data_IF_876639230753
#
_entry.id   IF_876639230753
#
_cell.length_a   1.000
_cell.length_b   1.000
_cell.length_c   1.000
_cell.angle_alpha   90.00
_cell.angle_beta   90.00
_cell.angle_gamma   90.00
#
_symmetry.space_group_name_H-M   'P 1'
#
loop_
_entity.id
_entity.type
_entity.pdbx_description
1 polymer ?
#
# COMPACT_ATOMS: atom_id res chain seq x y z
N UNK A 1 -7.81 -6.77 -19.61
CA UNK A 1 -6.43 -7.09 -18.97
C UNK A 1 -6.72 -8.59 -18.19
N UNK A 2 -6.47 -9.67 -18.07
CA UNK A 2 -6.07 -10.95 -17.11
C UNK A 2 -5.06 -10.60 -16.36
N UNK A 3 -5.50 -9.90 -15.03
CA UNK A 3 -4.95 -9.66 -13.86
C UNK A 3 -3.89 -10.72 -13.70
N UNK A 4 -4.63 -11.84 -13.26
CA UNK A 4 -4.02 -12.96 -12.42
C UNK A 4 -2.47 -13.54 -13.81
N UNK A 5 -3.11 -13.46 -14.63
CA UNK A 5 -1.70 -13.48 -15.49
C UNK A 5 -0.67 -12.54 -15.52
N UNK A 6 -0.78 -11.56 -15.71
CA UNK A 6 0.21 -10.55 -15.21
C UNK A 6 0.94 -10.20 -13.86
N UNK A 7 0.16 -10.91 -12.89
CA UNK A 7 0.43 -11.34 -11.41
C UNK A 7 1.50 -12.59 -11.11
N UNK A 8 0.81 -13.48 -12.30
CA UNK A 8 1.90 -14.44 -12.11
C UNK A 8 3.26 -14.08 -12.93
N UNK A 9 3.14 -13.54 -13.95
CA UNK A 9 4.11 -13.00 -14.74
C UNK A 9 5.01 -11.90 -13.69
N UNK A 10 4.35 -10.88 -13.02
CA UNK A 10 5.14 -9.97 -11.88
C UNK A 10 5.51 -11.22 -10.74
N UNK A 11 5.38 -11.85 -10.16
CA UNK A 11 6.08 -12.85 -9.19
C UNK A 11 7.15 -13.81 -9.81
N UNK A 12 7.19 -13.97 -11.07
CA UNK A 12 8.05 -14.80 -11.47
C UNK A 12 9.56 -13.49 -12.03
N UNK A 13 9.37 -12.64 -12.29
CA UNK A 13 9.63 -11.00 -12.32
C UNK A 13 10.44 -10.73 -10.88
N UNK A 14 9.96 -10.62 -10.23
CA UNK A 14 10.53 -10.09 -8.54
C UNK A 14 10.68 -11.23 -7.75
N UNK A 15 10.85 -12.44 -8.07
CA UNK A 15 10.98 -13.63 -7.26
C UNK A 15 12.56 -13.08 -6.54
N UNK A 16 13.70 -12.77 -6.94
CA UNK A 16 15.20 -12.68 -6.46
C UNK A 16 14.77 -10.96 -5.91
N UNK A 17 14.04 -10.24 -6.00
CA UNK A 17 13.93 -8.87 -5.53
C UNK A 17 13.09 -8.57 -4.52
N UNK A 18 12.42 -9.12 -4.11
CA UNK A 18 11.33 -9.44 -2.65
C UNK A 18 11.63 -10.71 -1.57
N UNK A 19 11.33 -9.98 -0.43
CA UNK A 19 11.00 -11.01 0.39
C UNK A 19 9.83 -11.38 0.18
N UNK A 20 10.05 -12.81 0.85
CA UNK A 20 8.73 -13.70 1.22
C UNK A 20 8.59 -13.34 2.69
N UNK A 21 7.86 -12.28 3.03
CA UNK A 21 7.72 -12.05 4.56
C UNK A 21 6.44 -12.57 5.22
N UNK A 22 6.37 -13.24 6.32
CA UNK A 22 5.56 -14.48 7.41
C UNK A 22 4.21 -13.93 7.68
N UNK A 23 4.18 -15.16 7.83
CA UNK A 23 2.24 -15.07 8.56
C UNK A 23 2.58 -15.26 10.55
N UNK A 24 1.53 -14.44 10.89
CA UNK A 24 1.60 -14.44 12.35
C UNK A 24 -0.17 -15.01 12.73
N UNK A 25 -0.20 -15.72 13.66
CA UNK A 25 -1.78 -16.00 14.27
C UNK A 25 -1.54 -14.73 14.99
N UNK A 26 -3.16 -13.82 15.42
CA UNK A 26 -3.42 -13.36 16.33
C UNK A 26 -5.02 -13.92 16.91
N UNK A 27 -4.84 -14.16 17.97
CA UNK A 27 -6.15 -14.34 18.68
C UNK A 27 -7.12 -12.97 19.67
N UNK A 28 -7.90 -12.84 18.38
CA UNK A 28 -8.83 -11.76 19.07
C UNK A 28 -10.16 -11.95 20.13
N UNK A 29 -10.23 -11.25 21.03
CA UNK A 29 -11.52 -11.88 22.07
C UNK A 29 -12.73 -11.57 20.90
N UNK A 30 -13.71 -12.62 21.12
CA UNK A 30 -15.30 -12.58 19.97
C UNK A 30 -15.16 -12.94 18.53
N UNK A 31 -13.44 -12.77 18.32
CA UNK A 31 -13.35 -12.99 16.69
C UNK A 31 -12.91 -14.52 16.66
N UNK A 32 -11.86 -14.13 17.61
CA UNK A 32 -11.09 -15.71 17.30
C UNK A 32 -9.93 -15.59 16.64
N UNK A 33 -9.21 -16.83 15.93
CA UNK A 33 -8.08 -16.58 15.35
C UNK A 33 -7.99 -15.66 13.91
N UNK A 34 -7.20 -14.81 13.69
CA UNK A 34 -6.51 -13.97 12.93
C UNK A 34 -5.44 -13.90 12.34
N UNK A 35 -5.64 -14.49 10.89
CA UNK A 35 -4.04 -15.26 9.80
C UNK A 35 -3.44 -13.44 9.85
N UNK A 36 -2.12 -12.86 10.31
CA UNK A 36 -1.82 -11.43 10.36
C UNK A 36 -0.84 -11.86 8.93
N UNK A 37 -0.56 -11.28 7.57
CA UNK A 37 0.26 -10.76 6.28
C UNK A 37 1.59 -9.96 6.74
N UNK A 38 2.49 -10.29 7.34
CA UNK A 38 3.69 -9.05 7.57
C UNK A 38 4.03 -8.40 6.63
N UNK A 39 3.16 -7.93 5.88
CA UNK A 39 4.76 -6.82 4.55
C UNK A 39 5.21 -6.22 4.96
N UNK A 40 4.57 -5.20 6.55
CA UNK A 40 5.36 -4.44 7.58
C UNK A 40 7.29 -4.92 7.16
N UNK A 41 7.58 -6.13 6.91
CA UNK A 41 9.15 -7.03 6.54
C UNK A 41 9.63 -7.12 5.49
N UNK A 42 8.70 -6.58 4.36
CA UNK A 42 9.52 -6.20 3.16
C UNK A 42 10.33 -5.06 2.72
N UNK A 43 11.26 -5.29 1.78
CA UNK A 43 12.18 -3.86 1.90
C UNK A 43 11.39 -2.71 1.76
N UNK A 44 11.97 -1.80 2.42
CA UNK A 44 11.56 -0.24 2.72
C UNK A 44 10.84 -0.63 3.87
N UNK A 45 10.27 -1.19 4.42
CA UNK A 45 9.25 -1.34 5.27
C UNK A 45 7.85 -1.16 4.77
N UNK A 46 7.68 -1.69 4.03
CA UNK A 46 6.32 -1.63 3.38
C UNK A 46 6.40 -2.77 1.71
N UNK A 47 4.94 -3.22 1.58
CA UNK A 47 4.55 -3.93 0.61
C UNK A 47 4.67 -2.85 -1.12
N UNK A 48 5.06 -1.60 -0.63
CA UNK A 48 5.52 -1.03 -2.02
C UNK A 48 6.95 -1.57 -2.77
N UNK A 49 7.64 -2.09 -2.23
CA UNK A 49 9.04 -2.68 -2.98
C UNK A 49 8.60 -3.41 -4.13
N UNK A 50 7.04 -4.25 -3.75
CA UNK A 50 7.13 -4.94 -5.00
C UNK A 50 6.60 -4.54 -6.14
N UNK A 51 5.63 -3.48 -6.63
CA UNK A 51 5.18 -2.65 -7.22
C UNK A 51 6.33 -1.91 -8.38
N UNK A 52 7.06 -1.81 -7.31
CA UNK A 52 8.38 -0.74 -7.79
C UNK A 52 9.16 -2.00 -8.33
N UNK A 53 9.49 -2.79 -8.32
CA UNK A 53 10.40 -3.73 -8.67
C UNK A 53 9.62 -4.11 -9.98
N UNK A 54 8.48 -4.26 -10.05
CA UNK A 54 8.11 -5.16 -10.84
C UNK A 54 7.54 -3.95 -12.48
N UNK A 55 7.33 -2.64 -11.81
CA UNK A 55 7.59 -1.62 -12.85
C UNK A 55 8.57 -1.14 -13.54
N UNK A 56 9.66 -1.10 -12.83
CA UNK A 56 11.13 -0.87 -12.99
C UNK A 56 11.66 -2.37 -13.84
N UNK A 57 11.41 -3.64 -13.56
CA UNK A 57 11.78 -4.94 -14.38
C UNK A 57 11.22 -5.19 -15.75
N UNK A 58 10.13 -4.73 -15.89
CA UNK A 58 8.56 -4.96 -16.76
C UNK A 58 9.13 -3.96 -18.20
N UNK A 59 9.69 -3.00 -18.10
CA UNK A 59 9.80 -1.86 -18.89
C UNK A 59 11.37 -1.66 -19.38
N UNK A 60 12.35 -1.12 -20.35
CA UNK A 60 13.12 -0.32 -20.60
C UNK A 60 13.45 0.78 -19.68
N UNK A 61 14.25 0.71 -18.80
CA UNK A 61 14.49 1.72 -18.13
C UNK A 61 15.34 2.96 -18.93
N UNK A 62 14.41 4.34 -19.08
CA UNK A 62 15.79 4.78 -19.74
C UNK A 62 16.95 5.70 -19.38
N UNK A 63 17.81 6.40 -20.05
CA UNK A 63 18.66 6.83 -19.57
C UNK A 63 18.99 7.87 -18.40
N UNK A 64 18.06 8.28 -18.54
CA UNK A 64 17.26 9.41 -17.87
C UNK A 64 17.07 8.87 -16.45
N UNK A 65 16.76 7.78 -16.46
CA UNK A 65 16.16 7.17 -15.25
C UNK A 65 14.87 7.38 -14.84
N UNK A 66 14.85 6.83 -13.22
CA UNK A 66 13.52 6.67 -12.97
C UNK A 66 12.61 8.14 -12.08
N UNK A 67 11.72 8.35 -11.99
CA UNK A 67 11.03 9.42 -11.13
C UNK A 67 9.90 9.48 -10.64
N UNK A 68 9.89 9.88 -9.48
CA UNK A 68 8.11 9.25 -8.78
C UNK A 68 7.75 10.72 -7.31
N UNK A 69 6.72 10.99 -7.84
CA UNK A 69 6.11 12.00 -6.83
C UNK A 69 5.83 11.15 -5.64
N UNK A 70 6.27 11.45 -4.26
CA UNK A 70 6.31 10.84 -2.78
C UNK A 70 7.14 11.11 -1.91
N UNK A 71 6.13 11.73 -0.79
CA UNK A 71 7.01 11.43 0.27
C UNK A 71 6.87 10.42 1.78
N UNK A 72 6.95 9.32 0.88
CA UNK A 72 6.42 8.25 1.87
C UNK A 72 6.99 6.60 1.13
N UNK A 73 5.88 5.90 1.35
CA UNK A 73 6.52 4.28 1.33
C UNK A 73 7.08 4.40 -0.34
N UNK A 74 5.69 4.87 -1.06
CA UNK A 74 6.19 4.53 -2.49
C UNK A 74 7.33 5.23 -3.02
N UNK A 75 8.07 6.60 -2.58
CA UNK A 75 9.12 7.44 -2.78
C UNK A 75 10.47 6.87 -2.41
N UNK A 76 10.43 5.54 -1.14
CA UNK A 76 11.48 4.91 -0.35
C UNK A 76 11.55 3.54 -1.43
N UNK A 77 10.61 3.07 -1.52
CA UNK A 77 10.32 2.10 -2.59
C UNK A 77 11.16 2.40 -4.18
N UNK A 78 10.61 3.02 -4.39
CA UNK A 78 11.29 3.38 -6.08
C UNK A 78 12.81 3.57 -5.94
N UNK A 79 13.15 4.23 -4.81
CA UNK A 79 14.62 4.96 -4.67
C UNK A 79 15.33 3.27 -4.33
N UNK A 80 14.61 2.77 -3.56
CA UNK A 80 15.66 1.41 -3.24
C UNK A 80 15.37 0.02 -4.66
N UNK A 81 14.46 -0.01 -5.04
CA UNK A 81 14.29 -0.70 -6.55
C UNK A 81 15.49 -0.04 -7.42
N UNK A 82 15.48 1.45 -7.84
CA UNK A 82 15.97 1.55 -8.88
C UNK A 82 17.42 1.67 -8.20
N UNK A 83 18.29 1.59 -7.10
CA UNK A 83 19.45 1.44 -6.71
C UNK A 83 19.92 0.14 -6.94
N UNK A 84 18.70 -1.02 -6.79
CA UNK A 84 19.34 -2.61 -6.61
C UNK A 84 19.15 -2.72 -8.21
N UNK A 85 18.58 -2.08 -8.97
CA UNK A 85 18.80 -2.53 -10.10
C UNK A 85 19.88 -1.57 -11.24
N UNK A 86 20.63 -0.61 -10.78
CA UNK A 86 21.36 0.20 -11.38
C UNK A 86 21.08 1.06 -11.62
N UNK A 87 19.56 1.51 -11.56
CA UNK A 87 19.23 2.88 -12.09
C UNK A 87 19.11 4.24 -11.53
N UNK A 88 19.33 5.41 -11.67
CA UNK A 88 19.29 6.95 -11.48
C UNK A 88 17.73 7.00 -10.93
N UNK A 89 17.56 7.20 -9.95
CA UNK A 89 16.15 7.52 -9.30
C UNK A 89 16.14 8.96 -8.53
N UNK A 90 14.95 10.03 -9.16
CA UNK A 90 14.69 11.27 -9.04
C UNK A 90 13.30 11.41 -7.93
N UNK A 91 13.22 11.78 -6.52
CA UNK A 91 12.29 11.42 -5.75
C UNK A 91 12.01 13.30 -5.31
N UNK A 92 10.82 13.26 -6.10
CA UNK A 92 9.55 14.84 -5.47
C UNK A 92 9.01 13.93 -4.42
N UNK A 93 9.61 15.04 -3.15
CA UNK A 93 9.07 15.04 -1.80
C UNK A 93 7.96 15.78 -1.28
N UNK A 94 6.91 16.45 -0.72
CA UNK A 94 6.33 17.61 -0.40
C UNK A 94 7.19 18.36 1.32
N UNK A 95 7.51 19.33 1.43
CA UNK A 95 8.32 19.37 3.12
C UNK A 95 7.58 18.84 4.06
N UNK A 96 6.30 18.90 3.66
CA UNK A 96 5.50 18.97 4.75
C UNK A 96 5.76 16.68 5.28
N UNK A 97 6.62 16.26 4.36
CA UNK A 97 6.67 14.92 4.98
C UNK A 97 7.27 14.52 5.79
N UNK A 98 7.77 15.16 6.57
CA UNK A 98 8.67 15.48 7.55
C UNK A 98 10.09 14.83 7.53
N UNK A 99 11.06 15.14 8.25
CA UNK A 99 12.46 14.78 8.45
C UNK A 99 13.03 13.60 8.17
N UNK A 100 11.77 12.64 9.23
CA UNK A 100 12.51 11.32 9.29
C UNK A 100 11.65 10.58 8.17
N UNK A 101 10.86 10.93 7.01
CA UNK A 101 10.93 10.42 6.10
C UNK A 101 11.64 10.24 4.59
N UNK A 102 11.79 12.05 4.76
CA UNK A 102 12.83 12.66 3.93
C UNK A 102 14.13 11.72 4.42
N UNK A 103 14.95 11.49 5.03
CA UNK A 103 15.68 10.93 5.92
C UNK A 103 15.94 9.24 5.35
N UNK A 104 14.39 8.47 4.96
CA UNK A 104 14.02 7.11 4.49
C UNK A 104 14.61 7.31 3.40
N UNK A 105 14.12 8.11 2.84
CA UNK A 105 13.83 8.03 0.43
C UNK A 105 15.66 8.28 0.51
N UNK A 106 16.25 9.51 1.49
CA UNK A 106 17.61 9.62 0.84
C UNK A 106 18.66 8.42 1.26
N UNK A 107 18.68 7.75 2.34
CA UNK A 107 19.23 6.60 2.67
C UNK A 107 19.36 5.50 1.46
N UNK A 108 18.15 5.42 0.64
CA UNK A 108 18.40 4.64 -0.65
C UNK A 108 18.65 5.14 -1.46
N UNK A 109 20.11 6.61 -1.87
CA UNK A 109 20.56 6.64 -2.72
C UNK A 109 20.05 7.86 -3.50
N UNK A 110 18.47 8.32 -4.08
CA UNK A 110 17.94 8.67 -4.64
C UNK A 110 18.46 10.24 -5.05
N UNK A 111 18.50 10.93 -5.68
CA UNK A 111 18.06 12.63 -6.02
C UNK A 111 16.92 12.78 -5.45
N UNK A 112 17.04 13.64 -4.38
CA UNK A 112 15.55 14.35 -3.53
C UNK A 112 15.15 15.56 -3.49
N UNK A 113 14.61 16.09 -4.62
CA UNK A 113 13.95 17.51 -4.36
C UNK A 113 12.85 17.25 -3.62
N UNK A 114 13.63 18.42 -2.07
CA UNK A 114 12.06 18.75 -1.84
C UNK A 114 11.11 19.96 -2.21
N UNK A 115 9.95 19.94 -2.23
CA UNK A 115 8.84 21.26 -2.24
C UNK A 115 8.17 21.94 -1.77
N UNK A 116 8.67 22.61 -1.25
CA UNK A 116 7.44 24.03 -0.92
C UNK A 116 6.57 23.82 -1.49
N UNK A 117 5.41 23.13 -0.98
CA UNK A 117 3.38 23.27 -1.37
C UNK A 117 2.95 22.23 -1.30
N UNK A 118 1.83 22.27 -1.97
CA UNK A 118 0.77 21.22 -2.01
C UNK A 118 1.51 19.75 -2.71
N UNK A 119 1.02 18.68 -2.63
CA UNK A 119 0.97 17.75 -3.29
C UNK A 119 1.11 17.42 -4.73
N UNK A 120 0.17 18.87 -5.13
CA UNK A 120 -0.55 19.06 -6.75
C UNK A 120 1.12 19.16 -7.39
N UNK A 121 1.75 19.94 -6.73
CA UNK A 121 2.73 20.91 -6.85
C UNK A 121 4.03 19.85 -6.90
N UNK A 122 4.08 19.51 -6.15
CA UNK A 122 4.95 18.13 -6.53
C UNK A 122 4.82 16.96 -7.39
N UNK A 123 3.50 16.81 -8.09
CA UNK A 123 3.22 15.95 -8.99
C UNK A 123 3.48 16.96 -10.25
N UNK A 124 3.58 17.58 -10.43
CA UNK A 124 3.43 19.41 -11.34
C UNK A 124 4.37 18.85 -11.88
N UNK A 125 5.44 19.27 -10.81
CA UNK A 125 7.04 19.15 -10.85
C UNK A 125 7.83 17.79 -11.78
N UNK A 126 7.12 16.74 -10.92
CA UNK A 126 7.76 15.32 -11.38
C UNK A 126 7.11 14.71 -12.89
N UNK A 127 5.85 15.67 -13.21
CA UNK A 127 5.46 15.25 -14.76
C UNK A 127 5.84 16.15 -15.62
N UNK A 128 6.89 17.19 -15.07
CA UNK A 128 7.50 18.39 -16.01
C UNK A 128 8.77 17.67 -15.77
N UNK A 129 9.31 17.25 -14.97
CA UNK A 129 10.72 16.58 -15.03
C UNK A 129 10.27 15.35 -15.84
N UNK A 130 9.57 14.55 -16.13
CA UNK A 130 9.51 13.12 -16.69
C UNK A 130 9.56 13.41 -18.57
N UNK A 131 8.31 14.36 -18.83
CA UNK A 131 8.25 15.36 -20.42
C UNK A 131 9.60 15.83 -20.24
N UNK A 132 10.54 16.70 -19.90
CA UNK A 132 11.17 17.48 -20.16
C UNK A 132 12.72 16.37 -20.37
N UNK A 133 12.48 15.13 -19.27
CA UNK A 133 14.44 14.27 -19.47
C UNK A 133 13.96 12.87 -20.41
N UNK A 134 12.45 12.47 -20.73
CA UNK A 134 12.07 11.05 -20.54
C UNK A 134 12.46 9.88 -19.80
N UNK A 135 12.38 10.62 -18.29
CA UNK A 135 12.42 9.81 -17.16
C UNK A 135 11.21 8.86 -16.98
N UNK A 136 11.13 7.91 -16.44
CA UNK A 136 9.69 6.87 -16.92
C UNK A 136 9.53 7.15 -15.35
N UNK A 137 7.96 7.57 -15.09
CA UNK A 137 7.61 8.12 -14.15
C UNK A 137 6.67 6.56 -13.54
N UNK A 138 7.25 6.45 -11.98
CA UNK A 138 6.73 5.50 -11.21
C UNK A 138 4.95 6.23 -10.85
N UNK A 139 4.26 5.47 -11.14
CA UNK A 139 2.86 5.58 -10.42
C UNK A 139 2.19 5.09 -9.23
N UNK A 140 2.05 5.58 -7.88
CA UNK A 140 2.44 5.33 -6.63
C UNK A 140 1.07 3.83 -6.55
N UNK A 141 -0.04 3.61 -7.19
CA UNK A 141 -1.33 2.97 -7.30
C UNK A 141 -2.22 2.64 -8.50
N UNK A 142 -1.93 3.76 -9.43
CA UNK A 142 -2.94 3.78 -10.29
C UNK A 142 -2.29 3.48 -12.01
N UNK A 143 -1.26 2.06 -11.76
CA UNK A 143 -0.94 1.44 -13.37
C UNK A 143 -0.73 0.07 -13.12
N UNK A 144 -0.60 -0.32 -14.39
CA UNK A 144 -0.75 -1.73 -14.56
C UNK A 144 0.15 -2.60 -13.79
N UNK A 145 1.66 -2.11 -14.08
CA UNK A 145 2.52 -2.54 -13.83
C UNK A 145 2.51 -2.43 -11.77
N UNK A 146 2.77 -1.64 -11.67
CA UNK A 146 2.58 -1.31 -9.97
C UNK A 146 1.25 -2.48 -9.52
N UNK A 147 0.19 -2.35 -9.80
CA UNK A 147 -1.23 -2.72 -9.14
C UNK A 147 -0.47 -4.80 -9.49
N UNK A 148 -0.23 -5.14 -10.81
CA UNK A 148 0.08 -6.59 -10.65
C UNK A 148 1.71 -7.03 -9.87
N UNK A 149 2.61 -5.83 -9.62
CA UNK A 149 3.47 -6.19 -8.25
C UNK A 149 2.63 -6.48 -7.20
N UNK A 150 1.59 -5.40 -6.87
CA UNK A 150 1.13 -5.91 -5.88
C UNK A 150 0.57 -7.07 -5.54
N UNK A 151 0.01 -7.48 -6.44
CA UNK A 151 -0.91 -8.41 -6.35
C UNK A 151 0.04 -9.45 -6.00
N UNK A 152 1.59 -9.90 -6.57
CA UNK A 152 1.93 -10.58 -6.25
C UNK A 152 2.18 -11.04 -4.36
N UNK A 153 1.63 -9.85 -4.16
CA UNK A 153 1.32 -10.48 -2.22
C UNK A 153 0.12 -11.46 -2.14
N UNK A 154 -0.24 -11.49 -2.54
CA UNK A 154 -1.83 -12.02 -2.55
C UNK A 154 -1.76 -13.24 -3.16
N UNK A 155 -0.89 -13.75 -4.34
CA UNK A 155 -0.21 -14.71 -4.70
C UNK A 155 0.61 -15.26 -2.96
N UNK A 156 1.37 -14.78 -3.29
CA UNK A 156 2.64 -15.16 -2.01
C UNK A 156 1.68 -15.93 -0.57
N UNK A 157 0.70 -15.16 -0.22
CA UNK A 157 -0.45 -15.35 0.79
C UNK A 157 -0.94 -16.82 0.18
N UNK A 158 -1.54 -16.91 -0.56
CA UNK A 158 -2.23 -18.44 -1.05
C UNK A 158 -1.34 -19.06 -0.98
N UNK A 159 -0.06 -19.04 -1.53
CA UNK A 159 1.23 -20.44 -1.85
C UNK A 159 1.49 -20.28 0.16
N UNK A 160 1.42 -19.76 0.36
CA UNK A 160 1.73 -20.01 2.10
C UNK A 160 0.87 -20.74 3.35
N UNK A 161 -0.45 -20.86 2.33
CA UNK A 161 -1.82 -21.30 3.08
C UNK A 161 -2.44 -20.31 3.21
N UNK A 162 -2.96 -19.15 2.64
CA UNK A 162 -3.92 -18.20 3.40
C UNK A 162 -5.38 -19.40 3.52
N UNK A 163 -6.23 -19.50 4.15
CA UNK A 163 -7.28 -20.26 4.47
C UNK A 163 -8.87 -19.50 4.67
N UNK A 164 -8.47 -18.21 4.94
CA UNK A 164 -9.52 -16.94 5.56
C UNK A 164 -10.43 -17.19 4.15
N UNK A 165 -11.58 -16.78 4.49
CA UNK A 165 -12.87 -16.58 3.73
C UNK A 165 -13.00 -15.27 3.42
N UNK A 166 -12.35 -14.56 4.48
CA UNK A 166 -12.43 -12.91 3.87
C UNK A 166 -10.88 -12.18 4.50
N UNK A 167 -10.82 -11.55 3.65
CA UNK A 167 -9.27 -10.84 3.46
C UNK A 167 -9.44 -8.80 4.20
N UNK A 168 -8.80 -8.73 4.93
CA UNK A 168 -8.93 -7.43 5.40
C UNK A 168 -7.87 -6.40 4.91
N UNK A 169 -8.12 -5.23 4.06
CA UNK A 169 -6.55 -4.53 3.26
C UNK A 169 -7.09 -2.99 2.93
N UNK A 170 -6.17 -2.72 4.09
CA UNK A 170 -6.27 -0.98 4.39
C UNK A 170 -6.28 -0.17 2.98
N UNK A 171 -6.98 0.85 2.72
CA UNK A 171 -7.25 1.60 1.45
C UNK A 171 -6.64 3.06 1.54
N UNK A 172 -5.62 3.29 0.65
CA UNK A 172 -5.34 4.68 0.23
C UNK A 172 -5.45 5.12 -1.15
N UNK A 173 -4.65 5.01 -2.17
CA UNK A 173 -4.70 5.13 -3.62
C UNK A 173 -5.51 4.25 -4.09
N UNK A 174 -5.56 2.55 -3.73
CA UNK A 174 -6.24 1.38 -4.22
C UNK A 174 -5.20 0.45 -4.69
N UNK A 175 -4.10 0.81 -5.01
CA UNK A 175 -2.98 -0.09 -5.68
C UNK A 175 -2.95 -1.70 -4.63
N UNK A 176 -2.90 -1.53 -4.06
CA UNK A 176 -2.48 -2.92 -2.95
C UNK A 176 -4.10 -3.81 -2.89
N UNK A 177 -5.06 -2.92 -2.83
CA UNK A 177 -6.63 -3.34 -2.88
C UNK A 177 -6.94 -4.22 -4.24
N UNK A 178 -6.56 -3.20 -5.14
CA UNK A 178 -6.51 -3.81 -6.24
C UNK A 178 -5.57 -5.06 -6.98
N UNK A 179 -4.66 -4.79 -6.71
CA UNK A 179 -3.74 -6.06 -6.77
C UNK A 179 -4.54 -7.39 -6.29
N UNK A 180 -5.04 -7.31 -4.95
CA UNK A 180 -5.21 -8.36 -4.13
C UNK A 180 -6.91 -8.46 -5.24
N UNK A 181 -7.40 -8.13 -5.27
CA UNK A 181 -8.66 -8.41 -5.99
C UNK A 181 -8.05 -8.63 -7.54
N UNK A 182 -7.32 -8.37 -7.93
CA UNK A 182 -6.65 -9.00 -9.23
C UNK A 182 -6.46 -10.30 -9.27
N UNK A 183 -6.10 -10.76 -8.48
CA UNK A 183 -5.73 -11.80 -8.07
C UNK A 183 -6.49 -13.08 -7.67
N UNK A 184 -7.65 -12.52 -6.34
CA UNK A 184 -8.10 -13.22 -5.97
C UNK A 184 -9.19 -13.68 -6.64
N UNK A 185 -9.50 -12.80 -7.95
CA UNK A 185 -11.17 -12.91 -9.04
C UNK A 185 -12.02 -13.26 -7.98
N UNK A 186 -12.60 -12.68 -7.08
CA UNK A 186 -13.64 -12.77 -5.97
C UNK A 186 -13.93 -14.33 -5.71
N UNK A 187 -12.73 -15.16 -5.75
CA UNK A 187 -12.59 -16.88 -4.63
C UNK A 187 -12.55 -16.89 -3.43
N UNK A 188 -12.28 -15.03 -2.91
CA UNK A 188 -12.19 -14.70 -1.58
C UNK A 188 -12.94 -13.51 -1.29
N UNK A 189 -13.77 -13.46 -0.44
CA UNK A 189 -14.34 -12.10 0.24
C UNK A 189 -12.94 -10.77 0.67
N UNK A 190 -13.12 -9.71 0.07
CA UNK A 190 -12.06 -8.55 0.17
C UNK A 190 -12.99 -7.51 0.60
N UNK A 191 -12.34 -6.91 1.99
CA UNK A 191 -12.97 -5.95 2.62
C UNK A 191 -12.33 -4.84 2.99
N UNK A 192 -11.97 -3.63 2.01
CA UNK A 192 -11.51 -2.84 2.21
C UNK A 192 -11.39 -1.74 3.18
N UNK A 193 -10.33 -1.20 3.84
CA UNK A 193 -10.56 -0.51 5.59
C UNK A 193 -9.96 0.86 4.89
N UNK A 194 -10.85 2.12 5.69
CA UNK A 194 -10.28 3.42 5.04
C UNK A 194 -10.81 4.45 6.47
N UNK A 195 -9.15 5.22 6.89
CA UNK A 195 -9.84 5.84 7.70
C UNK A 195 -11.03 7.01 7.36
N UNK A 196 -11.77 7.29 8.06
CA UNK A 196 -12.98 8.21 8.26
C UNK A 196 -12.74 9.36 7.41
N UNK A 197 -11.51 9.84 7.92
CA UNK A 197 -10.83 10.94 7.46
C UNK A 197 -10.10 10.95 5.97
N UNK A 198 -9.93 9.57 5.62
CA UNK A 198 -9.90 9.83 4.15
C UNK A 198 -9.94 8.63 2.94
N UNK A 199 -11.49 8.96 2.96
CA UNK A 199 -12.79 7.63 2.34
C UNK A 199 -12.77 7.71 1.42
N UNK A 200 -11.70 7.59 -0.02
CA UNK A 200 -11.55 8.19 -1.40
C UNK A 200 -12.15 7.01 -2.01
N UNK A 201 -12.00 5.68 -1.59
CA UNK A 201 -12.69 4.35 -1.87
C UNK A 201 -14.13 4.71 -1.85
N UNK A 202 -14.87 4.49 -0.28
CA UNK A 202 -15.87 4.40 -0.04
C UNK A 202 -16.87 5.48 -0.90
N UNK A 203 -16.07 7.02 -1.02
CA UNK A 203 -16.93 7.56 -1.79
C UNK A 203 -17.27 7.44 -3.09
N UNK A 204 -15.58 7.17 -4.16
CA UNK A 204 -15.81 6.51 -5.36
C UNK A 204 -17.18 5.91 -5.34
N UNK A 205 -17.25 4.59 -4.96
CA UNK A 205 -18.07 3.43 -5.04
C UNK A 205 -19.70 4.08 -4.75
N UNK A 206 -19.66 4.91 -3.86
CA UNK A 206 -21.03 5.48 -3.88
C UNK A 206 -21.42 6.31 -4.54
N UNK A 207 -20.93 7.07 -5.39
CA UNK A 207 -20.36 8.01 -6.63
C UNK A 207 -20.82 6.98 -7.85
N UNK A 208 -19.80 6.22 -7.90
CA UNK A 208 -20.10 5.09 -9.20
C UNK A 208 -18.57 5.51 -10.10
N UNK A 209 -17.28 6.75 -9.58
CA UNK A 209 -17.11 7.45 -10.11
C UNK A 209 -15.55 7.90 -8.82
N UNK A 210 -14.47 8.11 -9.26
CA UNK A 210 -13.46 8.51 -8.62
C UNK A 210 -14.08 10.06 -8.04
N UNK A 211 -13.99 10.46 -6.66
CA UNK A 211 -14.37 11.24 -5.71
C UNK A 211 -13.25 11.85 -5.29
N UNK A 212 -13.05 13.20 -5.68
CA UNK A 212 -11.87 13.80 -4.58
C UNK A 212 -11.70 14.43 -3.45
N UNK A 213 -11.24 13.55 -2.27
CA UNK A 213 -10.85 13.49 -1.02
C UNK A 213 -9.79 14.93 -0.46
N UNK A 214 -10.46 15.45 0.56
CA UNK A 214 -8.66 16.03 0.98
C UNK A 214 -8.77 15.36 2.69
N UNK A 215 -7.96 14.41 2.28
CA UNK A 215 -7.39 13.63 3.56
C UNK A 215 -6.34 13.85 5.07
N UNK A 216 -7.01 13.64 5.67
CA UNK A 216 -6.39 13.95 7.28
C UNK A 216 -6.34 12.82 8.07
N UNK A 217 -6.22 13.17 9.52
CA UNK A 217 -5.77 12.08 10.59
C UNK A 217 -4.34 11.08 10.36
N UNK A 218 -4.91 10.81 11.16
CA UNK A 218 -3.57 9.58 12.30
C UNK A 218 -2.86 9.14 10.42
N UNK A 219 -3.12 8.44 9.57
CA UNK A 219 -3.11 7.75 8.83
C UNK A 219 -2.84 8.23 7.57
N UNK A 220 -3.10 9.58 7.03
CA UNK A 220 -3.46 10.46 5.87
C UNK A 220 -2.02 10.21 5.26
N UNK A 221 -0.33 10.38 5.74
CA UNK A 221 0.80 10.11 5.75
C UNK A 221 0.95 8.81 4.72
N UNK A 222 0.38 8.44 4.34
CA UNK A 222 0.30 6.44 4.00
C UNK A 222 -0.92 6.17 3.03
N UNK A 223 -2.31 6.25 3.70
CA UNK A 223 -3.96 6.58 3.31
C UNK A 223 -3.91 7.47 2.70
N UNK A 224 -3.39 8.59 2.33
CA UNK A 224 -3.93 10.21 2.02
C UNK A 224 -3.88 10.47 0.72
N UNK A 225 -4.34 9.19 -0.14
CA UNK A 225 -4.47 9.37 -1.52
C UNK A 225 -5.68 9.93 -1.80
N UNK A 226 -5.53 11.73 -2.99
CA UNK A 226 -6.53 12.25 -3.09
C UNK A 226 -7.81 11.67 -3.55
N UNK A 227 -8.03 10.79 -3.94
CA UNK A 227 -8.63 10.16 -5.10
C UNK A 227 -7.93 8.34 -5.30
N UNK A 228 -8.59 7.50 -5.08
CA UNK A 228 -8.72 6.28 -5.78
C UNK A 228 -8.35 6.05 -6.97
N UNK A 229 -7.43 5.37 -7.33
CA UNK A 229 -7.14 4.57 -9.02
C UNK A 229 -8.54 4.25 -9.40
N UNK A 230 -8.66 4.59 -11.07
CA UNK A 230 -9.76 4.17 -11.68
C UNK A 230 -9.51 2.77 -12.18
N UNK A 231 -8.41 2.10 -12.28
CA UNK A 231 -8.02 0.46 -12.01
C UNK A 231 -8.35 -0.11 -10.85
N UNK A 232 -8.28 0.66 -9.90
CA UNK A 232 -8.83 -0.10 -8.14
C UNK A 232 -10.52 -0.23 -8.45
N UNK A 233 -10.85 1.04 -8.73
CA UNK A 233 -12.42 1.41 -8.85
C UNK A 233 -13.10 0.30 -9.75
N UNK A 234 -12.63 0.22 -11.08
CA UNK A 234 -13.42 -0.89 -11.70
C UNK A 234 -13.35 -2.18 -11.38
N UNK A 235 -12.19 -2.26 -10.95
CA UNK A 235 -12.02 -3.96 -9.52
C UNK A 235 -12.95 -4.03 -9.31
N UNK A 236 -13.11 -2.91 -8.10
CA UNK A 236 -14.38 -2.69 -7.32
C UNK A 236 -15.58 -2.70 -7.39
N UNK A 237 -16.12 -1.96 -8.59
CA UNK A 237 -17.39 -1.89 -8.89
C UNK A 237 -17.67 -2.97 -9.14
N UNK A 238 -16.84 -4.29 -10.54
CA UNK A 238 -16.86 -5.19 -11.35
C UNK A 238 -17.17 -6.70 -9.95
N UNK A 239 -15.98 -6.30 -8.65
CA UNK A 239 -16.44 -7.21 -7.56
C UNK A 239 -17.25 -7.24 -6.51
N UNK A 240 -18.09 -6.11 -6.56
CA UNK A 240 -19.20 -5.84 -5.43
C UNK A 240 -18.37 -5.59 -4.30
N UNK A 241 -17.25 -4.95 -4.22
CA UNK A 241 -16.04 -4.55 -3.34
C UNK A 241 -16.97 -3.84 -1.71
N UNK A 242 -16.87 -4.40 -0.66
CA UNK A 242 -17.31 -3.82 0.56
C UNK A 242 -16.30 -2.77 1.11
N UNK A 243 -16.54 -1.41 1.17
CA UNK A 243 -15.45 -0.56 2.16
C UNK A 243 -16.07 -0.35 3.08
N UNK A 244 -15.41 -0.45 4.55
CA UNK A 244 -15.96 0.04 5.56
C UNK A 244 -14.69 0.92 6.19
N UNK A 245 -15.02 1.79 7.06
CA UNK A 245 -14.74 3.11 7.65
C UNK A 245 -14.08 2.85 9.30
N UNK A 246 -12.97 3.38 9.32
CA UNK A 246 -12.51 3.70 10.64
C UNK A 246 -12.25 4.63 11.48
N UNK A 247 -11.84 4.69 12.48
CA UNK A 247 -11.63 6.17 13.56
C UNK A 247 -10.55 6.19 13.46
N UNK A 248 -9.73 7.55 14.25
CA UNK A 248 -8.12 7.31 14.17
C UNK A 248 -7.78 6.70 15.90
N UNK A 249 -8.78 6.69 16.29
CA UNK A 249 -8.73 6.10 17.88
C UNK A 249 -8.47 4.39 17.79
N UNK A 250 -9.36 3.87 16.75
CA UNK A 250 -9.86 2.55 16.31
C UNK A 250 -8.02 2.09 16.10
N UNK A 251 -8.10 3.18 14.96
CA UNK A 251 -6.38 2.67 14.41
C UNK A 251 -5.00 2.69 15.22
N UNK A 252 -4.89 3.65 16.50
CA UNK A 252 -4.30 3.74 17.10
C UNK A 252 -4.35 2.65 18.35
N UNK A 253 -5.54 2.56 18.47
CA UNK A 253 -5.45 0.95 19.46
C UNK A 253 -4.69 0.15 19.12
N UNK A 254 -5.16 -0.24 17.69
CA UNK A 254 -4.56 -1.29 16.85
C UNK A 254 -3.39 -1.73 16.78
N UNK A 255 -2.71 -0.63 16.70
CA UNK A 255 -1.15 0.06 16.28
C UNK A 255 -1.04 -0.27 18.00
N UNK A 256 -1.18 0.18 19.00
CA UNK A 256 -0.53 -0.26 20.78
C UNK A 256 -1.27 -2.10 20.65
N UNK A 257 -2.35 -2.29 20.48
CA UNK A 257 -2.35 -4.06 20.65
C UNK A 257 -1.54 -5.12 19.73
N UNK A 258 -1.16 -4.45 18.77
CA UNK A 258 -0.22 -5.35 17.79
C UNK A 258 1.36 -5.51 18.54
N UNK A 259 1.71 -4.04 19.10
CA UNK A 259 2.63 -3.83 19.55
C UNK A 259 2.34 -4.86 21.51
N UNK A 260 1.55 -4.51 22.27
CA UNK A 260 1.20 -5.44 22.96
C UNK A 260 1.14 -6.66 22.73
N UNK A 261 0.82 -7.47 22.28
CA UNK A 261 0.58 -9.06 21.93
C UNK A 261 1.75 -9.43 21.31
N UNK A 262 2.45 -9.00 20.35
CA UNK A 262 3.29 -9.24 19.24
C UNK A 262 4.37 -8.89 19.37
N UNK A 263 4.95 -7.76 19.94
CA UNK A 263 5.82 -6.84 19.77
C UNK A 263 5.94 -6.64 18.13
N UNK A 264 5.13 -6.50 17.35
CA UNK A 264 5.20 -5.67 16.04
C UNK A 264 4.51 -4.01 16.17
N UNK A 265 6.06 -3.33 15.38
CA UNK A 265 5.78 -1.91 15.35
C UNK A 265 5.05 -2.08 13.78
N UNK A 266 3.37 -0.98 13.69
CA UNK A 266 3.50 -0.93 12.33
C UNK A 266 2.79 0.51 12.00
N UNK A 267 3.07 1.12 11.33
CA UNK A 267 2.96 2.62 11.20
C UNK A 267 1.17 2.51 10.80
N UNK A 268 0.58 4.21 11.23
CA UNK A 268 -1.28 4.23 11.53
C UNK A 268 -1.32 3.03 10.45
N UNK A 269 -1.31 3.42 9.06
CA UNK A 269 -1.74 2.63 7.61
C UNK A 269 -1.82 1.01 7.67
N UNK A 270 -0.57 0.68 8.58
CA UNK A 270 -0.70 -1.20 8.34
C UNK A 270 -1.67 -1.51 9.67
N UNK A 271 -1.57 -0.88 10.78
CA UNK A 271 -3.11 -1.15 11.38
C UNK A 271 -4.26 -1.02 11.22
N UNK A 272 -4.60 0.20 10.48
CA UNK A 272 -5.58 0.27 9.83
C UNK A 272 -6.79 -0.84 9.62
N UNK A 273 -6.06 -2.10 8.61
CA UNK A 273 -6.98 -3.46 8.55
C UNK A 273 -7.67 -3.66 9.64
N UNK A 274 -6.47 -4.27 10.35
CA UNK A 274 -7.16 -4.36 11.79
C UNK A 274 -7.68 -3.61 13.08
N UNK A 275 -7.99 -2.64 12.98
CA UNK A 275 -8.57 -1.61 13.47
C UNK A 275 -9.95 -1.91 13.09
N UNK A 276 -10.61 -2.68 12.03
CA UNK A 276 -11.88 -2.65 11.53
C UNK A 276 -12.59 -3.76 12.34
N UNK A 277 -11.80 -5.14 12.97
CA UNK A 277 -12.19 -6.25 13.77
C UNK A 277 -11.98 -5.36 15.12
N UNK A 278 -11.01 -4.53 15.71
CA UNK A 278 -10.86 -4.62 16.57
C UNK A 278 -12.35 -2.98 17.40
N UNK A 279 -12.47 -2.56 16.31
CA UNK A 279 -13.79 -1.44 16.56
C UNK A 279 -14.92 -1.87 16.60
N UNK A 280 -15.46 -3.32 15.67
CA UNK A 280 -16.36 -3.64 15.13
C UNK A 280 -17.17 -2.95 13.98
N UNK A 281 -15.90 -2.36 13.20
CA UNK A 281 -16.53 -1.67 11.73
C UNK A 281 -16.76 -2.83 10.82
N UNK A 282 -16.09 -3.91 11.08
CA UNK A 282 -16.36 -5.19 10.54
C UNK A 282 -16.01 -6.20 11.63
N UNK A 283 -17.70 -6.91 11.78
CA UNK A 283 -18.33 -8.05 12.27
C UNK A 283 -18.56 -9.49 11.46
N UNK A 284 -17.12 -10.39 11.46
CA UNK A 284 -17.50 -11.42 10.89
C UNK A 284 -18.76 -12.41 11.10
N UNK A 285 -19.48 -13.23 10.23
CA UNK A 285 -20.11 -14.09 10.25
C UNK A 285 -19.86 -15.06 11.25
N UNK A 286 -20.66 -15.71 12.31
CA UNK A 286 -20.37 -17.18 12.82
C UNK A 286 -19.60 -17.94 12.12
N UNK A 287 -18.56 -18.55 12.10
CA UNK A 287 -17.83 -19.24 11.57
C UNK A 287 -16.85 -18.85 10.47
N UNK A 288 -16.87 -17.55 9.87
CA UNK A 288 -16.40 -16.56 8.85
C UNK A 288 -14.42 -16.46 9.54
N UNK A 289 -13.50 -17.24 8.21
CA UNK A 289 -12.10 -17.10 8.97
C UNK A 289 -12.26 -15.85 8.20
N UNK A 290 -11.23 -15.03 9.46
CA UNK A 290 -10.49 -13.52 8.59
C UNK A 290 -9.24 -13.58 9.17
N UNK A 291 -8.65 -12.67 7.49
CA UNK A 291 -6.86 -12.74 8.09
C UNK A 291 -7.15 -10.83 7.26
N UNK A 292 -5.82 -10.35 8.02
CA UNK A 292 -5.72 -8.97 8.23
C UNK A 292 -4.34 -8.88 7.42
N UNK A 293 -3.58 -8.12 6.52
CA UNK A 293 -2.71 -7.35 5.90
C UNK A 293 -2.20 -6.47 6.67
N UNK A 294 -1.06 -6.76 7.12
CA UNK A 294 -0.23 -5.23 7.86
C UNK A 294 0.84 -4.99 7.07
N UNK A 295 0.52 -3.72 6.25
CA UNK A 295 1.03 -3.28 5.09
C UNK A 295 2.25 -2.12 4.97
N UNK A 296 2.60 -2.08 6.33
CA UNK A 296 3.70 -0.88 6.25
C UNK A 296 4.43 -0.59 7.79
N UNK A 297 5.24 -0.35 7.82
CA UNK A 297 5.77 0.68 9.11
C UNK A 297 6.53 1.23 9.30
N UNK A 298 6.51 1.92 8.34
CA UNK A 298 7.52 3.64 8.69
C UNK A 298 6.52 4.76 9.21
N UNK A 299 6.89 4.46 10.24
CA UNK A 299 6.38 5.55 11.42
C UNK A 299 8.07 6.14 12.28
N UNK A 300 7.67 7.34 12.74
CA UNK A 300 8.65 7.83 13.33
C UNK A 300 8.02 9.14 14.40
N UNK A 301 8.79 9.00 15.75
CA UNK A 301 9.85 7.95 16.35
C UNK A 301 9.38 6.28 16.57
N UNK A 302 10.25 5.35 17.03
CA UNK A 302 10.14 3.97 17.40
C UNK A 302 9.33 4.20 18.49
N UNK A 303 8.61 3.23 18.86
CA UNK A 303 7.85 3.52 20.40
C UNK A 303 8.35 3.93 21.44
N UNK A 304 10.14 3.57 21.66
CA UNK A 304 10.96 3.70 22.74
C UNK A 304 11.52 5.05 22.88
N UNK A 305 11.01 6.09 22.35
CA UNK A 305 11.45 7.55 23.10
C UNK A 305 10.58 7.93 24.27
#
# INVERSE_FOLDING_TARGET
MNWRDEIELAAARIADHVRVTPLVDLELPGVGTVQLKLEQLQHTGSFKARGAFNTLIKGPVPAAGVVAASGGNHGAAVAYAARKLGHRARIYVPQMAGPAKIALIRAQGAELHVIDGPFTEVQAQTEAYAASTGAMQIHAFDAPGTLAGQGTLMREWELQGLEADTVLIAVGGGGLIGGAMGWLEGRRRVIGVEPVLAPSLHLALAAGKPVTVTPSGVAANALGAPFVGGLCLALAQAQNLHAVLVEDAAITGAQRLLWDQLRLWVEPAGAAALSALTSGAYVPAPGERVAVLLCGANTAPAPYG
#
